data_IF_507017831039
#
_entry.id   IF_507017831039
#
_cell.length_a   1.000
_cell.length_b   1.000
_cell.length_c   1.000
_cell.angle_alpha   90.00
_cell.angle_beta   90.00
_cell.angle_gamma   90.00
#
_symmetry.space_group_name_H-M   'P 1'
#
loop_
_entity.id
_entity.type
_entity.pdbx_description
1 polymer ?
#
# COMPACT_ATOMS: atom_id res chain seq x y z
N UNK A 1 -17.57 3.72 -1.51
CA UNK A 1 -17.38 4.86 -1.85
C UNK A 1 -16.18 5.77 -1.59
N UNK A 2 -15.82 5.84 -0.29
CA UNK A 2 -14.57 6.52 0.54
C UNK A 2 -13.54 5.78 0.82
N UNK A 3 -13.34 4.31 0.19
CA UNK A 3 -12.16 3.26 0.14
C UNK A 3 -12.38 3.04 1.66
N UNK A 4 -13.42 3.04 2.46
CA UNK A 4 -13.21 2.30 3.70
C UNK A 4 -14.14 1.09 3.71
N UNK A 5 -13.98 0.42 4.91
CA UNK A 5 -15.28 -0.98 5.06
C UNK A 5 -16.52 -0.53 5.01
N UNK A 6 -17.46 -1.45 4.96
CA UNK A 6 -18.93 -1.04 5.07
C UNK A 6 -18.93 -2.15 5.80
N UNK A 7 -19.25 -0.97 7.07
CA UNK A 7 -19.48 -1.20 8.32
C UNK A 7 -20.73 -2.37 8.77
N UNK A 8 -21.96 -2.08 7.42
CA UNK A 8 -23.10 -2.89 7.66
C UNK A 8 -23.48 -3.84 7.15
N UNK A 9 -22.37 -4.01 6.35
CA UNK A 9 -21.82 -5.57 5.79
C UNK A 9 -21.10 -6.57 6.66
N UNK A 10 -20.17 -6.01 7.61
CA UNK A 10 -18.83 -6.56 7.92
C UNK A 10 -19.69 -7.87 9.09
N UNK A 11 -20.62 -7.65 9.97
CA UNK A 11 -21.54 -8.37 10.43
C UNK A 11 -22.51 -9.69 9.83
N UNK A 12 -22.32 -9.50 8.72
CA UNK A 12 -23.32 -10.50 7.77
C UNK A 12 -22.29 -11.48 7.34
N UNK A 13 -20.93 -10.90 7.42
CA UNK A 13 -19.33 -11.43 6.35
C UNK A 13 -19.29 -12.64 7.74
N UNK A 14 -19.53 -12.44 8.91
CA UNK A 14 -18.94 -13.05 9.78
C UNK A 14 -20.06 -14.51 10.03
N UNK A 15 -19.28 -15.43 10.51
CA UNK A 15 -19.89 -17.01 10.10
C UNK A 15 -19.03 -17.90 11.28
N UNK A 16 -19.29 -18.80 11.12
CA UNK A 16 -18.59 -20.13 12.03
C UNK A 16 -17.15 -20.23 11.15
N UNK A 17 -16.88 -20.33 10.37
CA UNK A 17 -15.81 -20.15 9.31
C UNK A 17 -14.88 -18.77 9.40
N UNK A 18 -15.19 -17.74 10.04
CA UNK A 18 -14.45 -16.87 10.69
C UNK A 18 -13.38 -16.97 11.48
N UNK A 19 -12.33 -16.90 11.53
CA UNK A 19 -11.28 -16.83 11.94
C UNK A 19 -10.89 -15.74 12.78
N UNK A 20 -10.74 -14.51 11.91
CA UNK A 20 -10.05 -13.21 12.38
C UNK A 20 -11.28 -12.30 11.20
N UNK A 21 -11.38 -11.41 12.24
CA UNK A 21 -11.08 -9.97 11.29
C UNK A 21 -10.22 -9.42 11.53
N UNK A 22 -9.70 -8.36 10.28
CA UNK A 22 -8.52 -7.84 10.12
C UNK A 22 -9.26 -5.94 9.58
N UNK A 23 -8.68 -5.08 9.61
CA UNK A 23 -8.37 -3.73 9.66
C UNK A 23 -6.72 -3.50 9.40
N UNK A 24 -6.64 -2.01 8.73
CA UNK A 24 -5.38 -1.72 8.84
C UNK A 24 -5.01 -0.50 9.01
N UNK A 25 -3.87 -0.24 9.98
CA UNK A 25 -3.68 1.34 10.32
C UNK A 25 -2.27 1.53 10.02
N UNK A 26 -2.44 2.58 8.52
CA UNK A 26 -3.08 2.71 7.51
C UNK A 26 -3.60 1.57 6.64
N UNK A 27 -4.65 1.32 5.60
CA UNK A 27 -4.66 0.56 4.66
C UNK A 27 -3.53 1.17 3.54
N UNK A 28 -3.38 0.33 2.59
CA UNK A 28 -2.29 0.43 1.84
C UNK A 28 -3.21 0.06 0.12
N UNK A 29 -3.07 1.26 -1.26
CA UNK A 29 -2.51 2.57 -0.86
C UNK A 29 -2.87 3.90 -0.42
N UNK A 30 -4.39 3.96 -0.37
CA UNK A 30 -4.64 5.12 0.18
C UNK A 30 -4.35 6.02 1.54
N UNK A 31 -3.75 4.92 2.33
CA UNK A 31 -3.32 6.04 3.49
C UNK A 31 -4.66 6.34 4.68
N UNK A 32 -5.26 5.66 4.38
CA UNK A 32 -6.77 5.55 5.31
C UNK A 32 -6.42 4.74 6.21
N UNK A 33 -6.80 5.38 7.47
CA UNK A 33 -7.00 3.81 8.65
C UNK A 33 -8.55 4.01 8.86
N UNK A 34 -8.52 2.61 9.08
CA UNK A 34 -9.86 1.92 8.94
C UNK A 34 -10.64 2.06 10.32
N UNK A 35 -11.85 2.11 10.42
CA UNK A 35 -12.46 2.13 11.54
C UNK A 35 -12.28 1.03 12.61
N UNK A 36 -11.34 1.05 13.01
CA UNK A 36 -10.45 -0.11 13.53
C UNK A 36 -11.98 0.02 15.15
N UNK A 37 -12.33 1.20 15.66
CA UNK A 37 -13.41 0.96 17.09
C UNK A 37 -14.48 -0.06 16.57
N UNK A 38 -14.66 0.50 15.43
CA UNK A 38 -16.50 -0.11 15.42
C UNK A 38 -16.19 -1.25 14.98
N UNK A 39 -15.10 -1.49 13.73
CA UNK A 39 -14.96 -2.86 13.36
C UNK A 39 -14.47 -4.03 14.78
N UNK A 40 -13.69 -3.48 15.50
CA UNK A 40 -13.26 -4.11 16.63
C UNK A 40 -15.07 -4.69 17.99
N UNK A 41 -15.50 -3.73 17.72
CA UNK A 41 -17.00 -3.81 18.73
C UNK A 41 -17.99 -5.05 17.75
N UNK A 42 -17.67 -5.01 16.34
CA UNK A 42 -18.42 -5.92 15.44
C UNK A 42 -17.77 -7.59 15.74
N UNK A 43 -16.15 -7.48 15.56
CA UNK A 43 -15.62 -8.83 16.07
C UNK A 43 -15.67 -9.57 17.25
N UNK A 44 -16.34 -8.27 18.03
CA UNK A 44 -15.75 -8.99 19.58
C UNK A 44 -17.56 -9.10 19.89
N UNK A 45 -18.46 -8.46 19.57
CA UNK A 45 -19.86 -8.70 19.73
C UNK A 45 -20.25 -10.19 18.92
N UNK A 46 -19.04 -11.07 18.49
CA UNK A 46 -19.91 -12.55 17.76
C UNK A 46 -18.07 -13.18 17.89
N UNK A 47 -17.90 -12.93 18.94
CA UNK A 47 -16.42 -13.67 19.74
C UNK A 47 -15.35 -14.11 18.67
N UNK A 48 -14.95 -13.16 17.78
CA UNK A 48 -14.08 -13.41 16.50
C UNK A 48 -12.76 -12.13 16.93
N UNK A 49 -11.54 -12.96 16.87
CA UNK A 49 -10.57 -11.85 17.23
C UNK A 49 -10.14 -10.99 16.10
N UNK A 50 -9.88 -9.72 16.60
CA UNK A 50 -9.50 -8.72 15.58
C UNK A 50 -7.97 -8.89 15.33
N UNK A 51 -7.63 -8.31 14.03
CA UNK A 51 -6.04 -8.14 14.23
C UNK A 51 -5.84 -6.85 13.19
N UNK A 52 -4.84 -5.47 14.03
CA UNK A 52 -5.11 -4.88 12.74
C UNK A 52 -3.09 -4.53 12.62
N UNK A 53 -3.28 -4.76 11.08
CA UNK A 53 -2.41 -4.78 10.41
C UNK A 53 -1.73 -3.33 10.48
N UNK A 54 -0.63 -3.17 10.88
CA UNK A 54 -0.24 -1.95 11.18
C UNK A 54 1.19 -1.51 10.59
N UNK A 55 1.83 -3.16 9.76
CA UNK A 55 2.66 -3.19 9.04
C UNK A 55 3.72 -2.02 8.59
N UNK A 56 2.75 -1.02 7.87
CA UNK A 56 3.34 0.59 7.85
C UNK A 56 2.90 1.66 8.95
N UNK A 57 2.16 1.43 9.52
CA UNK A 57 1.37 2.66 10.50
C UNK A 57 2.33 2.43 11.89
N UNK A 58 2.72 1.45 12.59
CA UNK A 58 3.02 1.18 13.69
C UNK A 58 4.23 1.75 14.45
N UNK A 59 5.88 1.69 13.56
CA UNK A 59 6.39 2.90 13.76
C UNK A 59 6.59 3.84 13.26
N UNK A 60 5.48 4.44 13.16
CA UNK A 60 5.20 6.25 12.28
C UNK A 60 4.23 6.46 13.09
N UNK A 61 3.09 6.46 13.00
CA UNK A 61 1.55 6.73 13.78
C UNK A 61 1.78 7.20 15.05
N UNK A 62 2.20 6.41 15.79
CA UNK A 62 2.37 6.45 17.23
C UNK A 62 3.21 8.19 17.73
N UNK A 63 4.06 8.35 16.57
CA UNK A 63 5.36 9.42 17.07
C UNK A 63 4.84 10.61 16.48
N UNK A 64 3.77 10.49 15.27
CA UNK A 64 2.51 11.10 14.61
C UNK A 64 1.69 11.80 15.84
N UNK A 65 1.34 10.95 16.21
CA UNK A 65 0.60 11.77 17.76
C UNK A 65 0.95 12.17 18.44
N UNK A 66 2.55 11.70 19.23
CA UNK A 66 3.43 12.26 19.93
C UNK A 66 3.47 14.09 19.91
N UNK A 67 3.40 14.28 18.37
CA UNK A 67 3.88 15.52 17.86
C UNK A 67 2.15 16.55 17.58
N UNK A 68 1.10 15.60 17.89
CA UNK A 68 -0.23 16.32 17.79
C UNK A 68 -1.40 16.11 16.62
N UNK A 69 -0.70 15.02 16.18
CA UNK A 69 -1.69 14.82 15.01
C UNK A 69 -2.44 13.50 15.61
N UNK A 70 -4.01 14.57 15.22
CA UNK A 70 -5.12 13.95 15.15
C UNK A 70 -5.69 12.36 14.57
N UNK A 71 -5.99 11.26 15.34
CA UNK A 71 -6.07 9.84 14.20
C UNK A 71 -6.84 9.76 15.36
N UNK A 72 -7.85 8.60 14.73
CA UNK A 72 -8.91 7.67 15.05
C UNK A 72 -8.07 6.45 16.32
N UNK A 73 -8.57 6.21 17.12
CA UNK A 73 -7.79 4.92 17.84
C UNK A 73 -7.40 3.59 17.26
N UNK A 74 -6.22 3.26 17.13
CA UNK A 74 -6.36 2.08 15.92
C UNK A 74 -5.48 0.90 17.05
N UNK A 75 -5.04 0.76 18.01
CA UNK A 75 -4.03 0.10 18.64
C UNK A 75 -4.80 -0.73 19.83
N UNK A 76 -3.89 -0.99 20.58
CA UNK A 76 -4.44 -1.65 21.99
C UNK A 76 -5.31 -0.95 22.61
N UNK A 77 -5.33 0.47 22.82
CA UNK A 77 -6.33 1.58 23.42
C UNK A 77 -7.91 1.02 22.84
N UNK A 78 -7.83 0.54 22.11
CA UNK A 78 -9.43 -0.21 21.58
C UNK A 78 -9.26 -1.85 21.87
N UNK A 79 -10.55 -1.85 23.05
CA UNK A 79 -10.49 -2.99 23.63
C UNK A 79 -10.83 -4.43 22.84
N UNK A 80 -11.63 -4.45 21.64
CA UNK A 80 -11.41 -5.96 20.78
C UNK A 80 -9.97 -6.07 19.62
N UNK A 81 -9.10 -4.95 19.74
CA UNK A 81 -8.12 -5.62 18.97
C UNK A 81 -7.48 -6.56 19.99
N UNK A 82 -6.83 -7.42 18.99
CA UNK A 82 -6.33 -9.07 19.83
C UNK A 82 -5.03 -8.95 19.32
N UNK A 83 -4.60 -8.68 18.48
CA UNK A 83 -2.97 -8.45 18.26
C UNK A 83 -2.94 -7.34 16.90
N UNK A 84 -1.35 -6.91 16.80
CA UNK A 84 -0.96 -5.67 16.03
C UNK A 84 0.19 -6.04 15.14
N UNK A 85 0.41 -5.83 13.89
CA UNK A 85 1.69 -6.42 13.27
C UNK A 85 2.33 -5.01 12.72
N UNK A 86 3.54 -4.90 13.09
CA UNK A 86 4.07 -3.76 12.76
C UNK A 86 5.51 -4.30 12.13
N UNK A 87 6.00 -2.91 10.53
CA UNK A 87 7.24 -3.65 10.99
C UNK A 87 8.23 -2.96 11.15
N UNK A 88 9.29 -3.48 12.01
CA UNK A 88 10.61 -2.36 11.96
C UNK A 88 11.33 -2.10 10.66
N UNK A 89 11.56 -2.95 9.33
CA UNK A 89 11.94 -2.24 8.32
C UNK A 89 10.88 -1.72 7.19
N UNK A 90 10.18 -0.65 7.96
CA UNK A 90 9.87 -0.03 6.95
C UNK A 90 9.81 1.29 8.18
N UNK A 91 9.25 2.12 8.68
CA UNK A 91 8.94 3.41 8.97
C UNK A 91 10.18 3.11 11.23
N UNK A 92 10.18 2.16 11.11
CA UNK A 92 11.13 1.90 11.94
C UNK A 92 12.71 1.64 11.61
N UNK A 93 12.91 1.75 10.15
CA UNK A 93 14.25 2.10 9.28
C UNK A 93 14.85 1.77 9.88
N UNK A 94 14.84 -0.06 9.98
CA UNK A 94 15.83 -0.85 9.96
C UNK A 94 16.29 -1.93 8.86
N UNK A 95 17.01 -2.35 8.81
CA UNK A 95 17.26 -3.53 7.69
C UNK A 95 16.16 -4.83 7.53
N UNK A 96 15.88 -4.81 6.30
CA UNK A 96 14.87 -5.98 5.96
C UNK A 96 14.92 -6.99 6.52
N UNK A 97 14.22 -8.19 7.32
CA UNK A 97 13.87 -8.95 7.84
C UNK A 97 13.31 -8.96 9.22
N UNK A 98 13.40 -7.64 9.82
CA UNK A 98 12.55 -7.64 10.86
C UNK A 98 11.02 -7.03 11.06
N UNK A 99 10.80 -7.81 11.71
CA UNK A 99 8.85 -7.52 11.72
C UNK A 99 8.60 -7.82 13.24
N UNK A 100 7.68 -7.72 13.79
CA UNK A 100 6.90 -7.37 14.76
C UNK A 100 5.65 -7.94 14.47
N UNK A 101 5.13 -9.13 15.63
CA UNK A 101 3.35 -8.95 16.13
C UNK A 101 3.63 -9.40 16.77
N UNK A 102 2.28 -8.38 18.01
CA UNK A 102 2.36 -8.30 19.36
C UNK A 102 0.65 -8.42 19.54
N UNK A 103 0.49 -9.29 20.97
CA UNK A 103 -0.29 -9.88 21.07
C UNK A 103 -1.21 -9.56 22.28
N UNK A 104 -2.41 -8.93 22.31
CA UNK A 104 -3.15 -8.49 23.53
C UNK A 104 -2.56 -9.10 25.00
N UNK A 105 -2.77 -10.63 25.05
CA UNK A 105 -2.48 -11.84 26.09
C UNK A 105 -1.55 -12.81 25.64
N UNK A 106 -1.35 -13.87 26.40
CA UNK A 106 -0.80 -15.18 26.27
C UNK A 106 -1.65 -15.89 25.32
N UNK A 107 -2.57 -15.87 25.92
CA UNK A 107 -3.61 -17.38 25.26
C UNK A 107 -4.37 -16.92 23.68
N UNK A 108 -4.36 -15.60 23.39
CA UNK A 108 -4.05 -15.56 22.01
C UNK A 108 -2.68 -15.80 21.36
N UNK A 109 -1.64 -15.39 22.22
CA UNK A 109 -0.45 -15.55 21.20
C UNK A 109 0.02 -17.38 21.08
N UNK A 110 -0.66 -17.99 22.10
CA UNK A 110 -0.74 -19.48 21.86
C UNK A 110 -1.41 -20.06 20.44
N UNK A 111 -1.86 -18.92 19.80
CA UNK A 111 -2.60 -19.48 18.42
C UNK A 111 -1.58 -19.61 17.74
N UNK A 112 -0.35 -18.59 17.96
CA UNK A 112 0.69 -18.51 17.01
C UNK A 112 1.36 -19.65 16.81
N UNK A 113 1.26 -20.32 17.67
CA UNK A 113 2.94 -21.54 18.25
C UNK A 113 1.97 -22.77 17.44
N UNK A 114 2.72 -23.60 16.98
CA UNK A 114 2.98 -24.69 16.67
C UNK A 114 3.26 -26.19 17.38
N UNK A 115 3.01 -26.85 18.02
CA UNK A 115 2.67 -28.19 18.77
C UNK A 115 2.33 -29.39 18.10
N UNK A 116 3.46 -30.55 18.04
CA UNK A 116 3.25 -31.76 17.64
C UNK A 116 3.42 -32.83 18.01
N UNK A 117 2.68 -33.28 19.12
CA UNK A 117 3.36 -34.37 20.04
C UNK A 117 3.56 -36.30 19.66
N UNK A 118 2.60 -36.16 18.74
CA UNK A 118 2.87 -37.85 17.85
C UNK A 118 3.63 -37.84 16.85
N UNK A 119 5.15 -37.43 16.95
CA UNK A 119 5.74 -37.55 15.92
C UNK A 119 6.73 -38.38 16.08
N UNK A 120 6.99 -39.34 15.51
CA UNK A 120 8.56 -40.53 15.53
C UNK A 120 9.71 -39.96 16.35
N UNK A 121 10.27 -38.61 15.71
CA UNK A 121 11.21 -37.70 16.27
C UNK A 121 11.12 -37.14 17.70
N UNK A 122 10.18 -37.16 18.39
CA UNK A 122 9.68 -36.87 19.63
C UNK A 122 8.39 -35.53 19.37
N UNK A 123 8.67 -34.76 20.67
CA UNK A 123 7.82 -34.04 20.63
C UNK A 123 8.33 -32.68 19.82
N UNK A 124 7.64 -32.17 18.90
CA UNK A 124 7.61 -31.12 18.19
C UNK A 124 7.08 -29.37 18.28
N UNK A 125 7.95 -28.48 18.45
CA UNK A 125 7.65 -27.45 18.99
C UNK A 125 8.53 -26.33 18.22
N UNK A 126 7.01 -25.26 17.58
CA UNK A 126 7.54 -23.87 16.78
C UNK A 126 6.70 -22.35 17.68
N UNK A 127 7.33 -21.52 17.56
CA UNK A 127 6.64 -20.35 18.55
C UNK A 127 6.49 -19.80 16.95
N UNK A 128 6.57 -20.42 15.98
CA UNK A 128 6.21 -19.59 14.35
C UNK A 128 5.78 -20.48 13.67
N UNK A 129 5.44 -19.98 12.30
CA UNK A 129 5.64 -21.13 11.06
C UNK A 129 6.61 -21.02 10.66
N UNK A 130 7.29 -19.63 10.65
CA UNK A 130 8.89 -19.76 10.21
C UNK A 130 9.75 -20.34 11.40
N UNK A 131 10.85 -21.55 10.62
CA UNK A 131 11.24 -22.11 11.88
C UNK A 131 12.98 -20.73 12.31
N UNK A 132 13.96 -21.81 12.26
CA UNK A 132 15.53 -20.79 12.31
C UNK A 132 15.34 -19.53 11.87
N UNK A 133 15.48 -18.39 12.27
CA UNK A 133 15.63 -16.99 11.82
C UNK A 133 17.07 -16.48 12.09
N UNK A 134 17.62 -15.86 10.92
CA UNK A 134 18.73 -15.07 11.35
C UNK A 134 18.67 -14.30 12.57
N UNK A 135 19.43 -14.06 13.47
CA UNK A 135 19.76 -12.77 14.80
C UNK A 135 19.97 -11.73 14.38
N UNK A 136 20.87 -11.34 12.87
CA UNK A 136 21.51 -10.08 11.88
C UNK A 136 20.44 -9.30 12.07
N UNK A 137 19.08 -9.45 11.38
CA UNK A 137 17.75 -8.70 11.29
C UNK A 137 17.48 -7.83 12.81
N UNK A 138 17.25 -9.07 13.96
CA UNK A 138 17.02 -8.16 14.55
C UNK A 138 18.07 -7.21 15.64
N UNK A 139 18.70 -8.06 15.48
CA UNK A 139 20.06 -6.95 16.25
C UNK A 139 20.50 -5.81 15.73
N UNK A 140 20.18 -5.68 14.24
CA UNK A 140 20.16 -4.20 13.47
C UNK A 140 18.87 -3.57 13.82
N UNK A 141 17.60 -4.15 14.12
CA UNK A 141 16.50 -3.55 14.63
C UNK A 141 16.78 -2.92 15.75
N UNK A 142 17.09 -4.05 16.93
CA UNK A 142 17.35 -3.26 18.12
C UNK A 142 18.49 -2.17 17.78
N UNK A 143 19.18 -2.23 17.52
CA UNK A 143 20.96 -1.19 17.30
C UNK A 143 20.02 0.26 16.69
N UNK A 144 18.50 0.24 15.75
CA UNK A 144 18.39 1.25 14.83
C UNK A 144 17.37 1.67 16.07
N UNK A 145 16.78 1.42 16.93
CA UNK A 145 15.73 1.65 17.98
C UNK A 145 16.51 2.55 18.56
N UNK A 146 17.89 2.03 19.21
CA UNK A 146 18.12 2.53 20.47
C UNK A 146 19.02 4.04 19.65
N UNK A 147 19.77 3.89 18.55
CA UNK A 147 20.49 4.71 18.07
C UNK A 147 19.29 6.29 17.21
N UNK A 148 18.19 5.72 16.99
CA UNK A 148 17.35 6.45 16.45
C UNK A 148 16.89 7.02 18.26
N UNK A 149 16.02 6.34 19.09
CA UNK A 149 15.37 6.66 20.17
C UNK A 149 13.67 7.43 19.33
N UNK A 150 13.05 8.08 20.74
CA UNK A 150 12.05 8.23 20.85
C UNK A 150 11.88 9.84 20.43
N UNK A 151 13.21 10.45 19.98
CA UNK A 151 12.85 12.28 19.63
C UNK A 151 13.49 12.06 18.31
N UNK A 152 14.20 10.69 18.05
CA UNK A 152 14.66 10.74 16.59
C UNK A 152 13.54 10.14 15.90
N UNK A 153 12.95 9.20 16.56
CA UNK A 153 11.39 9.13 15.46
C UNK A 153 10.53 10.17 15.66
N UNK A 154 10.40 10.91 16.47
CA UNK A 154 9.13 12.00 16.40
C UNK A 154 9.55 12.74 15.88
N UNK A 155 11.40 13.43 15.23
CA UNK A 155 11.48 14.08 14.43
C UNK A 155 11.54 13.78 12.94
N UNK A 156 11.58 12.20 13.04
CA UNK A 156 11.49 11.47 11.35
C UNK A 156 9.82 11.93 11.04
N UNK A 157 9.28 11.73 11.74
CA UNK A 157 7.45 11.81 11.67
C UNK A 157 7.07 12.96 11.28
N UNK A 158 7.32 13.73 11.66
CA UNK A 158 7.41 15.51 11.91
C UNK A 158 7.82 16.02 10.41
N UNK A 159 8.91 15.93 10.10
CA UNK A 159 9.08 15.60 8.35
C UNK A 159 8.70 14.68 7.98
N UNK A 160 8.33 13.80 7.72
CA UNK A 160 7.07 12.94 7.14
C UNK A 160 5.77 13.52 7.27
N UNK A 161 5.31 14.38 7.99
CA UNK A 161 3.55 14.59 8.28
C UNK A 161 3.93 15.70 7.27
N UNK A 162 5.23 16.92 7.32
CA UNK A 162 5.35 18.15 6.86
C UNK A 162 5.27 17.93 5.19
N UNK A 163 6.25 16.69 4.84
CA UNK A 163 6.27 16.35 3.20
C UNK A 163 4.55 15.72 3.01
N UNK A 164 4.17 15.47 3.56
CA UNK A 164 2.99 14.91 3.51
C UNK A 164 1.75 15.63 3.02
N UNK A 165 1.77 16.41 3.90
CA UNK A 165 0.96 17.94 3.65
C UNK A 165 1.26 19.10 2.47
N UNK A 166 2.37 18.82 2.15
CA UNK A 166 3.23 19.92 1.38
C UNK A 166 2.43 19.38 0.28
N UNK A 167 2.75 17.95 -0.11
CA UNK A 167 2.45 17.16 -1.17
C UNK A 167 0.69 17.50 -1.21
N UNK A 168 -0.10 16.79 -0.37
CA UNK A 168 -1.36 17.08 -0.27
C UNK A 168 -2.52 18.65 -0.65
N UNK A 169 -1.66 19.46 -0.53
CA UNK A 169 -1.87 20.76 -0.63
C UNK A 169 -1.66 21.30 -2.08
N UNK A 170 -0.30 20.86 -2.64
CA UNK A 170 0.14 21.17 -4.25
C UNK A 170 -0.08 20.43 -4.85
N UNK A 171 -1.15 19.00 -4.77
CA UNK A 171 -1.63 18.18 -5.61
C UNK A 171 -2.71 18.98 -5.43
N UNK A 172 -4.05 19.35 -4.65
CA UNK A 172 -5.04 19.66 -4.73
C UNK A 172 -4.75 21.17 -5.49
N UNK A 173 -4.25 22.15 -5.25
CA UNK A 173 -3.69 23.17 -5.77
C UNK A 173 -3.48 22.69 -7.87
N UNK A 174 -3.43 21.77 -7.83
CA UNK A 174 -3.26 21.63 -9.70
C UNK A 174 -4.69 21.06 -9.84
N UNK A 175 -5.53 22.17 -10.57
CA UNK A 175 -6.65 21.77 -11.16
C UNK A 175 -6.72 19.82 -12.22
N UNK A 176 -8.10 19.65 -11.74
CA UNK A 176 -8.29 18.14 -12.06
C UNK A 176 -7.49 17.37 -11.28
N UNK A 177 -6.77 17.29 -10.50
CA UNK A 177 -6.61 16.96 -9.34
C UNK A 177 -6.99 16.42 -8.10
N UNK A 178 -7.14 15.26 -7.54
CA UNK A 178 -7.76 15.54 -6.20
C UNK A 178 -7.05 14.15 -5.26
N UNK A 179 -6.90 14.38 -4.19
CA UNK A 179 -5.85 13.46 -2.83
C UNK A 179 -7.15 12.56 -2.46
N UNK A 180 -6.96 11.10 -2.52
CA UNK A 180 -7.82 10.46 -2.28
C UNK A 180 -8.70 10.01 -0.86
N UNK A 181 -9.51 10.26 -0.58
CA UNK A 181 -9.73 10.22 1.35
C UNK A 181 -9.32 11.48 1.67
N UNK A 182 -8.94 11.20 3.24
CA UNK A 182 -8.31 11.96 3.91
C UNK A 182 -7.30 11.14 4.83
N UNK A 183 -5.98 10.87 4.17
CA UNK A 183 -4.68 10.36 4.77
C UNK A 183 -4.51 10.47 5.97
N UNK A 184 -3.44 10.00 6.85
CA UNK A 184 -3.18 10.55 8.14
C UNK A 184 -2.16 10.08 8.50
N UNK A 185 -1.88 9.10 7.86
CA UNK A 185 -0.23 8.65 7.71
C UNK A 185 0.91 8.89 6.71
N UNK A 186 1.73 8.35 6.57
CA UNK A 186 2.56 8.33 5.79
C UNK A 186 2.33 8.12 3.95
N UNK A 187 1.37 7.80 3.71
CA UNK A 187 1.36 6.96 2.55
C UNK A 187 -0.12 8.42 2.07
N UNK A 188 -0.10 8.72 0.64
CA UNK A 188 -0.46 9.54 0.39
C UNK A 188 -0.93 9.19 -1.01
N UNK A 189 -2.30 8.92 -1.92
CA UNK A 189 -2.58 8.95 -2.79
C UNK A 189 -3.74 9.59 -3.68
N UNK A 190 -3.86 9.99 -5.22
CA UNK A 190 -4.34 10.70 -5.59
C UNK A 190 -4.91 10.44 -7.24
N UNK A 191 -5.97 10.86 -7.82
CA UNK A 191 -6.15 10.49 -9.08
C UNK A 191 -6.99 11.97 -9.68
N UNK A 192 -7.08 11.68 -10.81
CA UNK A 192 -7.67 12.74 -11.49
C UNK A 192 -9.47 12.34 -11.05
N UNK A 193 -9.59 13.74 -10.99
CA UNK A 193 -11.17 14.48 -11.02
C UNK A 193 -12.10 14.89 -12.86
N UNK A 194 -10.90 15.44 -13.62
CA UNK A 194 -10.92 15.88 -14.77
C UNK A 194 -11.03 14.58 -15.96
N UNK A 195 -12.25 14.21 -16.49
CA UNK A 195 -12.10 13.39 -17.13
C UNK A 195 -11.55 12.38 -18.91
N UNK A 196 -11.32 14.27 -18.58
CA UNK A 196 -10.45 14.54 -20.19
C UNK A 196 -8.61 14.59 -19.53
N UNK A 197 -8.35 14.47 -18.87
CA UNK A 197 -6.99 14.48 -17.91
C UNK A 197 -6.68 12.80 -17.65
N UNK A 198 -5.70 12.29 -18.19
CA UNK A 198 -5.46 10.57 -17.89
C UNK A 198 -4.93 10.71 -16.73
N UNK A 199 -4.37 10.15 -15.87
CA UNK A 199 -3.59 10.34 -14.76
C UNK A 199 -2.32 9.45 -15.13
N UNK A 200 -2.20 8.11 -16.02
CA UNK A 200 -1.45 7.32 -15.74
C UNK A 200 -0.60 7.60 -17.19
N UNK A 201 -1.17 8.90 -17.82
CA UNK A 201 -0.07 9.78 -18.70
C UNK A 201 0.84 10.65 -18.11
N UNK A 202 0.06 11.20 -17.00
CA UNK A 202 0.56 11.98 -16.24
C UNK A 202 2.08 11.15 -15.45
N UNK A 203 1.56 9.88 -14.66
CA UNK A 203 2.70 9.52 -14.56
C UNK A 203 3.92 8.72 -15.47
N UNK A 204 3.39 8.82 -16.41
CA UNK A 204 4.63 8.57 -17.86
C UNK A 204 5.51 9.59 -17.95
N UNK A 205 4.83 10.78 -18.06
CA UNK A 205 5.21 12.21 -18.11
C UNK A 205 6.53 12.46 -16.64
N UNK A 206 5.56 12.10 -15.23
CA UNK A 206 6.93 12.31 -14.47
C UNK A 206 7.37 10.76 -14.45
N UNK A 207 7.57 9.82 -15.14
CA UNK A 207 8.77 9.21 -15.31
C UNK A 207 9.38 9.25 -16.03
N UNK A 208 9.66 9.94 -17.15
CA UNK A 208 10.26 10.87 -17.89
C UNK A 208 10.80 11.37 -17.24
N UNK A 209 10.58 12.71 -16.35
CA UNK A 209 11.31 13.37 -15.56
C UNK A 209 12.04 13.33 -14.42
N UNK A 210 11.83 11.68 -14.42
CA UNK A 210 12.93 11.07 -13.61
C UNK A 210 12.42 10.21 -12.13
N UNK A 211 10.74 10.76 -11.80
CA UNK A 211 10.40 9.79 -10.75
C UNK A 211 9.91 8.61 -10.74
N UNK A 212 10.26 7.95 -9.98
CA UNK A 212 10.11 6.73 -9.56
C UNK A 212 8.41 6.71 -9.26
N UNK A 213 7.62 6.26 -9.85
CA UNK A 213 6.11 5.93 -9.05
C UNK A 213 4.85 4.69 -9.22
N UNK A 214 4.43 4.42 -8.19
CA UNK A 214 3.57 3.77 -8.18
C UNK A 214 2.05 4.06 -8.67
N UNK A 215 1.29 3.56 -8.93
CA UNK A 215 0.28 3.69 -9.67
C UNK A 215 -1.40 2.75 -9.24
N UNK A 216 -2.35 3.56 -9.21
CA UNK A 216 -3.62 2.48 -8.50
C UNK A 216 -4.39 1.88 -9.38
N UNK A 217 -5.07 0.96 -8.96
CA UNK A 217 -6.50 0.69 -10.09
C UNK A 217 -7.65 0.95 -8.67
N UNK A 218 -9.05 1.09 -9.57
CA UNK A 218 -10.25 1.20 -8.86
C UNK A 218 -10.36 2.26 -7.80
N UNK A 219 -9.74 3.07 -7.84
CA UNK A 219 -9.49 4.17 -8.33
C UNK A 219 -8.42 4.48 -9.56
N UNK A 220 -7.73 4.25 -10.40
CA UNK A 220 -6.72 4.87 -11.14
C UNK A 220 -6.16 6.12 -10.56
N UNK A 221 -5.22 5.99 -10.38
CA UNK A 221 -3.93 7.06 -9.49
C UNK A 221 -2.47 6.82 -9.19
N UNK A 222 -2.14 7.59 -8.50
CA UNK A 222 -0.74 7.23 -8.38
C UNK A 222 -0.80 7.70 -6.78
N UNK A 223 0.11 6.77 -6.15
CA UNK A 223 0.58 6.48 -4.73
C UNK A 223 1.79 6.69 -4.59
N UNK A 224 1.94 7.34 -3.08
CA UNK A 224 3.40 6.99 -2.88
C UNK A 224 3.41 7.19 -1.31
N UNK A 225 4.41 6.62 -0.92
CA UNK A 225 5.09 6.29 0.78
C UNK A 225 6.06 6.99 1.30
N UNK A 226 5.53 8.03 1.75
CA UNK A 226 6.43 9.21 2.07
C UNK A 226 6.98 9.49 3.31
N UNK A 227 8.78 9.81 3.26
CA UNK A 227 9.53 9.29 4.27
C UNK A 227 10.14 10.75 4.21
N UNK A 228 10.83 10.89 5.81
CA UNK A 228 11.44 12.53 5.96
C UNK A 228 12.33 12.56 4.95
N UNK A 229 13.35 11.90 4.04
CA UNK A 229 13.86 12.33 2.84
C UNK A 229 12.87 13.24 2.05
N UNK A 230 11.68 12.72 1.65
CA UNK A 230 11.09 13.12 0.75
C UNK A 230 10.51 14.88 0.89
N UNK A 231 10.65 15.28 1.93
CA UNK A 231 10.60 16.31 2.70
C UNK A 231 11.38 17.48 1.43
N UNK A 232 12.82 17.25 1.39
CA UNK A 232 13.66 18.18 0.48
C UNK A 232 13.31 18.49 -1.31
N UNK A 233 11.98 17.06 -1.93
CA UNK A 233 11.97 17.31 -2.89
C UNK A 233 10.25 17.50 -3.50
N UNK A 234 9.86 17.70 -2.32
CA UNK A 234 8.53 18.19 -2.97
C UNK A 234 8.15 19.18 -3.37
N UNK A 235 8.91 20.42 -3.57
CA UNK A 235 8.43 21.49 -4.37
C UNK A 235 8.85 21.33 -6.04
N UNK A 236 10.62 19.76 -6.24
CA UNK A 236 10.61 19.37 -7.46
C UNK A 236 9.85 19.02 -7.72
N UNK A 237 9.02 18.13 -7.49
CA UNK A 237 7.82 16.49 -7.38
C UNK A 237 6.70 17.70 -8.17
N UNK A 238 6.25 18.38 -7.23
CA UNK A 238 4.64 19.21 -7.53
C UNK A 238 5.17 20.13 -8.90
N UNK A 239 6.45 20.75 -8.50
CA UNK A 239 6.77 21.35 -10.16
C UNK A 239 6.58 20.87 -11.67
N UNK A 240 7.31 19.34 -11.18
CA UNK A 240 7.38 18.35 -12.05
C UNK A 240 6.09 18.03 -12.58
N UNK A 241 5.08 17.54 -11.41
CA UNK A 241 4.03 17.13 -11.89
C UNK A 241 2.74 18.50 -12.37
N UNK A 242 3.03 19.79 -11.94
CA UNK A 242 2.18 20.87 -12.77
C UNK A 242 2.35 20.49 -14.52
N UNK A 243 3.48 20.73 -14.62
CA UNK A 243 4.30 20.52 -15.77
C UNK A 243 3.49 19.23 -16.85
N UNK A 244 3.46 17.93 -16.21
CA UNK A 244 3.20 16.93 -16.80
C UNK A 244 1.90 16.82 -16.96
N UNK A 245 0.61 17.21 -16.08
CA UNK A 245 -0.52 17.79 -16.40
C UNK A 245 -0.54 18.75 -17.51
N UNK A 246 -0.07 19.91 -18.08
CA UNK A 246 -0.07 21.07 -18.77
C UNK A 246 0.05 19.59 -20.18
N UNK A 247 1.33 19.14 -20.46
CA UNK A 247 1.83 18.37 -21.03
C UNK A 247 0.98 17.24 -21.68
N UNK A 248 -0.11 16.78 -20.75
CA UNK A 248 -1.41 15.44 -21.19
C UNK A 248 -2.33 16.45 -21.78
N UNK A 249 -2.52 17.59 -20.84
CA UNK A 249 -3.83 18.59 -21.65
C UNK A 249 -3.47 19.03 -22.90
N UNK A 250 -2.20 19.24 -22.59
CA UNK A 250 -1.94 20.34 -24.12
C UNK A 250 -1.65 18.56 -25.56
N UNK A 251 -1.94 17.33 -25.31
CA UNK A 251 -1.27 16.12 -26.08
C UNK A 251 -2.49 15.09 -25.89
N UNK A 252 -3.61 14.94 -26.09
CA UNK A 252 -4.43 13.83 -25.27
C UNK A 252 -4.01 12.52 -25.48
N UNK A 253 -3.39 12.34 -27.11
CA UNK A 253 -2.80 11.31 -27.57
C UNK A 253 -2.22 10.41 -26.85
N UNK A 254 -1.33 10.76 -25.72
CA UNK A 254 -0.50 10.38 -24.62
C UNK A 254 -1.09 9.23 -23.57
N UNK A 255 -2.34 9.08 -24.02
CA UNK A 255 -2.98 8.49 -22.81
C UNK A 255 -2.94 6.83 -23.49
N UNK A 256 -2.65 6.83 -24.92
CA UNK A 256 -2.85 5.75 -25.74
C UNK A 256 -1.54 5.23 -26.45
N UNK A 257 -0.39 6.04 -25.61
CA UNK A 257 0.73 5.48 -25.79
C UNK A 257 1.55 5.14 -24.66
N UNK A 258 3.09 4.30 -24.73
CA UNK A 258 3.95 3.77 -23.63
C UNK A 258 3.24 2.99 -22.53
N UNK A 259 4.12 3.96 -21.63
CA UNK A 259 2.86 3.24 -20.07
C UNK A 259 1.60 3.42 -19.69
N UNK A 260 1.60 4.35 -20.05
CA UNK A 260 -0.06 4.61 -20.09
C UNK A 260 -0.81 4.28 -20.92
N UNK A 261 -0.75 3.40 -21.58
CA UNK A 261 -1.95 2.21 -22.11
C UNK A 261 -1.54 1.41 -22.33
N UNK A 262 -0.35 0.61 -21.72
CA UNK A 262 -0.07 -0.64 -20.28
C UNK A 262 -1.17 -0.35 -19.53
N UNK A 263 -0.96 0.28 -18.57
CA UNK A 263 -1.30 0.76 -17.04
C UNK A 263 -3.09 0.72 -17.43
N UNK A 264 -3.39 1.89 -18.55
CA UNK A 264 -4.63 1.57 -18.87
C UNK A 264 -5.69 0.45 -19.30
N UNK A 265 -4.79 -0.40 -20.05
CA UNK A 265 -5.36 -1.57 -20.65
C UNK A 265 -5.53 -2.74 -19.09
N UNK A 266 -4.48 -2.39 -18.87
CA UNK A 266 -4.50 -3.70 -17.21
C UNK A 266 -5.10 -3.25 -16.31
N UNK A 267 -5.72 -2.01 -16.59
CA UNK A 267 -6.75 -1.49 -15.56
C UNK A 267 -7.95 -1.77 -15.61
N UNK A 268 -8.16 -1.64 -17.31
CA UNK A 268 -9.88 -1.84 -17.26
C UNK A 268 -9.62 -3.10 -18.49
N UNK A 269 -9.43 -3.84 -18.33
CA UNK A 269 -9.68 -5.20 -19.43
C UNK A 269 -10.38 -6.03 -18.07
N UNK A 270 -11.26 -6.54 -18.94
CA UNK A 270 -12.36 -7.23 -17.48
C UNK A 270 -11.86 -9.27 -17.67
N UNK A 271 -11.20 -9.52 -18.67
CA UNK A 271 -10.24 -11.21 -18.47
C UNK A 271 -9.38 -11.16 -17.60
N UNK A 272 -9.56 -10.17 -16.37
CA UNK A 272 -8.57 -10.56 -14.79
C UNK A 272 -7.42 -12.09 -15.38
N UNK A 273 -7.79 -13.50 -15.56
CA UNK A 273 -7.51 -14.11 -15.75
C UNK A 273 -6.30 -14.61 -16.65
N UNK A 274 -6.26 -13.89 -17.81
CA UNK A 274 -5.42 -12.96 -18.47
C UNK A 274 -4.40 -12.76 -18.55
N UNK A 275 -4.32 -11.40 -17.81
CA UNK A 275 -3.73 -10.62 -16.86
C UNK A 275 -3.02 -11.38 -15.67
N UNK A 276 -3.36 -12.10 -15.49
CA UNK A 276 -2.66 -12.90 -14.02
C UNK A 276 -1.84 -13.88 -14.97
N UNK A 277 -2.35 -14.62 -16.27
CA UNK A 277 -1.03 -15.41 -17.05
C UNK A 277 -0.22 -14.26 -17.28
N UNK A 278 -0.24 -13.96 -17.96
CA UNK A 278 0.71 -12.78 -18.12
C UNK A 278 1.49 -12.32 -17.34
N UNK A 279 0.92 -11.73 -16.29
CA UNK A 279 1.95 -11.94 -15.01
C UNK A 279 2.91 -12.88 -14.88
N UNK A 280 2.13 -14.12 -14.70
CA UNK A 280 3.18 -14.77 -14.15
C UNK A 280 4.08 -15.38 -15.45
N UNK A 281 3.66 -15.83 -16.76
CA UNK A 281 4.22 -15.65 -17.31
C UNK A 281 5.81 -14.72 -17.74
N UNK A 282 5.78 -13.93 -17.37
CA UNK A 282 6.97 -12.67 -17.33
C UNK A 282 7.88 -13.15 -16.14
N UNK A 283 7.21 -13.37 -15.03
CA UNK A 283 8.25 -13.79 -14.06
C UNK A 283 8.71 -15.05 -13.94
N UNK A 284 7.93 -16.19 -14.89
CA UNK A 284 8.59 -17.62 -15.37
C UNK A 284 9.62 -17.05 -16.03
N UNK A 285 9.65 -16.24 -16.86
CA UNK A 285 10.73 -15.95 -17.98
C UNK A 285 12.45 -14.88 -17.25
N UNK A 286 11.81 -14.20 -16.36
CA UNK A 286 12.67 -13.91 -15.42
C UNK A 286 13.87 -15.28 -14.48
N UNK A 287 13.16 -15.62 -14.50
CA UNK A 287 13.79 -17.07 -13.50
C UNK A 287 14.34 -17.79 -14.37
N UNK A 288 14.40 -17.76 -15.77
CA UNK A 288 15.34 -18.42 -16.48
C UNK A 288 16.36 -18.91 -16.68
N UNK A 289 17.63 -19.78 -16.52
CA UNK A 289 18.50 -19.44 -16.39
C UNK A 289 19.38 -18.66 -17.89
N UNK A 290 19.79 -17.71 -17.89
CA UNK A 290 20.19 -17.21 -19.11
C UNK A 290 19.15 -16.23 -19.87
N UNK A 291 17.54 -16.13 -18.98
CA UNK A 291 17.46 -14.99 -19.85
C UNK A 291 17.55 -13.46 -19.66
N UNK A 292 16.98 -13.03 -20.39
CA UNK A 292 17.59 -11.64 -20.65
C UNK A 292 16.66 -10.78 -19.51
N UNK A 293 17.75 -9.80 -18.96
CA UNK A 293 17.17 -8.74 -18.36
C UNK A 293 15.41 -7.98 -18.96
N UNK A 294 14.44 -8.43 -18.13
CA UNK A 294 13.15 -7.51 -19.49
C UNK A 294 13.02 -6.26 -18.44
N UNK A 295 13.38 -5.56 -19.87
CA UNK A 295 12.98 -4.52 -19.40
C UNK A 295 11.19 -4.13 -19.70
N UNK A 296 10.92 -4.15 -18.77
CA UNK A 296 9.37 -4.14 -18.41
C UNK A 296 8.59 -2.58 -19.66
N UNK A 297 9.76 -2.01 -19.67
CA UNK A 297 9.34 -0.68 -20.33
C UNK A 297 9.62 -0.46 -21.59
N UNK A 298 10.29 -1.87 -22.24
CA UNK A 298 10.83 -2.52 -24.08
C UNK A 298 9.37 -2.03 -24.45
N UNK A 299 9.12 -0.84 -25.64
CA UNK A 299 7.60 -0.96 -26.77
C UNK A 299 8.09 -1.93 -27.70
N UNK A 300 8.20 -3.28 -26.98
CA UNK A 300 7.93 -4.23 -27.91
C UNK A 300 6.43 -3.86 -29.04
N UNK A 301 6.85 -3.78 -30.54
CA UNK A 301 5.45 -4.02 -31.36
C UNK A 301 4.12 -4.55 -30.64
N UNK A 302 3.42 -3.81 -30.33
CA UNK A 302 2.08 -4.67 -30.29
C UNK A 302 1.56 -5.48 -30.60
N UNK A 303 1.00 -6.96 -30.16
CA UNK A 303 0.62 -7.89 -30.78
C UNK A 303 -0.17 -7.89 -31.61
N UNK A 304 -1.01 -8.56 -32.47
CA UNK A 304 -2.26 -8.49 -33.23
C UNK A 304 -3.52 -8.85 -32.34
N UNK A 305 -3.06 -9.13 -31.35
CA UNK A 305 -4.37 -9.70 -29.72
C UNK A 305 -4.16 -8.35 -28.78
N UNK A 306 -3.20 -7.91 -28.82
CA UNK A 306 -3.08 -6.43 -27.95
C UNK A 306 -3.74 -5.17 -28.63
N UNK A 307 -3.79 -5.34 -30.19
CA UNK A 307 -3.92 -4.03 -30.67
C UNK A 307 -5.74 -4.57 -31.06
N UNK A 308 -6.19 -5.58 -30.82
CA UNK A 308 -7.50 -5.50 -30.74
C UNK A 308 -8.32 -5.60 -29.52
N UNK A 309 -7.43 -6.09 -28.35
CA UNK A 309 -7.73 -5.85 -27.31
C UNK A 309 -7.76 -4.11 -26.77
N UNK A 310 -6.73 -3.27 -27.40
CA UNK A 310 -6.93 -2.05 -26.94
C UNK A 310 -7.84 -0.93 -27.91
N UNK A 311 -8.49 -1.84 -29.09
CA UNK A 311 -9.82 -1.47 -29.78
C UNK A 311 -11.03 -1.57 -28.82
N UNK A 312 -10.91 -2.49 -28.19
CA UNK A 312 -12.28 -3.35 -27.56
C UNK A 312 -12.66 -2.50 -26.18
N UNK A 313 -11.21 -2.17 -25.69
CA UNK A 313 -10.97 -1.22 -24.64
C UNK A 313 -11.36 0.28 -24.90
N UNK A 314 -10.91 0.93 -25.34
CA UNK A 314 -11.59 2.12 -26.42
C UNK A 314 -12.77 2.21 -26.53
N UNK A 315 -13.43 1.22 -27.12
CA UNK A 315 -14.76 1.34 -27.36
C UNK A 315 -15.82 1.13 -26.41
N UNK A 316 -15.46 0.25 -25.21
CA UNK A 316 -16.05 0.39 -23.99
C UNK A 316 -16.14 1.31 -22.80
N UNK A 317 -14.51 1.72 -22.71
CA UNK A 317 -14.93 3.50 -22.50
C UNK A 317 -15.62 4.33 -22.74
N UNK A 318 -15.67 4.48 -24.18
CA UNK A 318 -16.26 5.55 -24.54
C UNK A 318 -18.03 4.70 -24.37
N UNK A 319 -18.75 3.91 -24.07
CA UNK A 319 -19.94 3.08 -24.11
C UNK A 319 -20.06 3.18 -22.54
N UNK A 320 -18.66 3.48 -21.57
CA UNK A 320 -19.55 3.33 -19.94
C UNK A 320 -19.22 5.26 -19.90
N UNK A 321 -19.08 5.77 -20.68
CA UNK A 321 -19.23 7.50 -20.50
C UNK A 321 -20.85 7.95 -21.32
#
# INVERSE_FOLDING_TARGET
KDHRPDLRKLPKLINSNTVMVLGSAPEYPFGLIDPIEEMAEIAQGQDVPMHVDACVGGFILPFMEMNGTVMPPWDFRVPGVTSISADVHKYGYAAKGASTITYRDLDTLKHQMFVYEDWPGGIFASPALLGTRPGGAYAAAWATLQKIGTEGYRELARQTSDAVEQLRQGIEAIEGLVVIGDPKGPLIAYRSNDKDLNIFAVAAQMELAGWSLNRTQKPDGIHAMVTAQHLAVVPEYLADLRKSVDIVRSNPGLANSGSAATYGMMSHVPLRGMVKKRVLDVFAEMYRAGGAELDLHASGSPSLLERGMSRYVAWRVKRSR
#
